data_IF_501968063887
#
_entry.id   IF_501968063887
#
_cell.length_a   1.000
_cell.length_b   1.000
_cell.length_c   1.000
_cell.angle_alpha   90.00
_cell.angle_beta   90.00
_cell.angle_gamma   90.00
#
_symmetry.space_group_name_H-M   'P 1'
#
loop_
_entity.id
_entity.type
_entity.pdbx_description
1 polymer ?
#
# COMPACT_ATOMS: atom_id res chain seq x y z
N UNK A 1 1.31 4.06 -3.14
CA UNK A 1 0.43 3.45 -2.26
C UNK A 1 -0.94 4.30 -1.70
N UNK A 2 -0.98 5.67 -1.90
CA UNK A 2 -2.30 6.61 -2.33
C UNK A 2 -2.90 5.59 -3.29
N UNK A 3 -2.63 5.21 -4.25
CA UNK A 3 -3.02 4.04 -5.34
C UNK A 3 -3.88 2.95 -5.18
N UNK A 4 -3.17 2.45 -3.85
CA UNK A 4 -4.08 1.34 -3.64
C UNK A 4 -5.60 1.85 -2.25
N UNK A 5 -5.32 2.83 -1.97
CA UNK A 5 -6.81 3.45 -1.42
C UNK A 5 -7.70 3.57 -1.94
N UNK A 6 -7.09 4.29 -3.17
CA UNK A 6 -7.67 4.89 -4.12
C UNK A 6 -8.62 3.81 -4.67
N UNK A 7 -7.67 2.40 -5.54
CA UNK A 7 -8.27 1.69 -6.36
C UNK A 7 -9.52 1.13 -5.18
N UNK A 8 -9.29 0.89 -3.85
CA UNK A 8 -10.13 0.25 -3.25
C UNK A 8 -11.42 1.41 -3.02
N UNK A 9 -11.50 2.47 -2.95
CA UNK A 9 -12.39 3.25 -2.59
C UNK A 9 -13.23 3.71 -3.44
N UNK A 10 -12.86 3.81 -5.02
CA UNK A 10 -13.22 3.47 -6.07
C UNK A 10 -14.28 2.46 -6.61
N UNK A 11 -13.61 1.22 -6.07
CA UNK A 11 -14.14 0.05 -6.40
C UNK A 11 -13.28 -0.60 -7.29
N UNK A 12 -11.85 -0.39 -7.64
CA UNK A 12 -11.15 -0.82 -8.68
C UNK A 12 -10.56 -2.11 -8.23
N UNK A 13 -11.06 -3.28 -7.63
CA UNK A 13 -10.51 -4.36 -7.07
C UNK A 13 -9.76 -5.00 -7.79
N UNK A 14 -10.14 -5.48 -8.76
CA UNK A 14 -8.81 -6.07 -9.60
C UNK A 14 -7.43 -4.97 -9.95
N UNK A 15 -7.71 -4.12 -9.79
CA UNK A 15 -6.61 -3.13 -9.68
C UNK A 15 -5.56 -3.01 -8.32
N UNK A 16 -6.64 -2.74 -7.19
CA UNK A 16 -6.03 -3.16 -6.15
C UNK A 16 -5.43 -4.50 -6.01
N UNK A 17 -5.90 -5.43 -6.56
CA UNK A 17 -5.48 -6.99 -6.40
C UNK A 17 -4.18 -6.74 -6.85
N UNK A 18 -4.22 -6.30 -8.08
CA UNK A 18 -2.93 -6.26 -8.77
C UNK A 18 -1.43 -5.64 -7.99
N UNK A 19 -2.11 -4.37 -7.70
CA UNK A 19 -0.69 -3.32 -6.70
C UNK A 19 -0.63 -3.98 -5.75
N UNK A 20 -1.07 -4.66 -5.19
CA UNK A 20 -0.82 -5.70 -3.43
C UNK A 20 -0.30 -6.90 -3.58
N UNK A 21 -0.12 -7.31 -5.44
CA UNK A 21 0.65 -8.07 -5.96
C UNK A 21 1.82 -7.66 -6.07
N UNK A 22 2.00 -6.76 -6.48
CA UNK A 22 2.92 -5.87 -6.86
C UNK A 22 3.82 -5.50 -5.34
N UNK A 23 3.35 -4.71 -4.49
CA UNK A 23 3.87 -4.47 -3.61
C UNK A 23 4.49 -5.80 -2.48
N UNK A 24 3.35 -7.02 -2.46
CA UNK A 24 4.20 -7.91 -1.60
C UNK A 24 5.11 -8.41 -2.54
N UNK A 25 5.44 -8.88 -3.61
CA UNK A 25 6.59 -9.03 -4.06
C UNK A 25 7.88 -8.21 -3.96
N UNK A 26 7.62 -6.90 -4.18
CA UNK A 26 8.67 -5.87 -4.50
C UNK A 26 9.23 -6.06 -2.28
N UNK A 27 8.13 -6.17 -1.40
CA UNK A 27 8.34 -6.15 0.07
C UNK A 27 9.21 -7.77 0.40
N UNK A 28 8.73 -8.86 -0.56
CA UNK A 28 9.79 -10.07 -0.40
C UNK A 28 11.04 -9.88 -0.95
N UNK A 29 10.80 -9.23 -2.36
CA UNK A 29 12.16 -8.69 -2.55
C UNK A 29 13.08 -8.00 -1.78
N UNK A 30 12.83 -7.17 -0.58
CA UNK A 30 13.44 -6.86 0.29
C UNK A 30 13.91 -5.70 0.05
N UNK A 31 12.85 -4.89 -0.92
CA UNK A 31 13.01 -3.58 -1.44
C UNK A 31 11.92 -2.34 -1.09
N UNK A 32 12.54 -2.08 0.33
CA UNK A 32 11.46 -1.38 1.22
C UNK A 32 12.13 -0.20 2.31
N UNK A 33 11.49 0.93 1.72
CA UNK A 33 12.18 1.64 3.30
C UNK A 33 10.69 2.40 4.13
N UNK A 34 10.78 2.65 5.53
CA UNK A 34 9.79 3.55 5.81
C UNK A 34 9.10 2.36 6.96
N UNK A 35 9.46 1.25 7.49
CA UNK A 35 9.37 0.62 8.52
C UNK A 35 9.61 0.64 9.89
N UNK A 36 10.70 1.88 9.92
CA UNK A 36 11.22 1.89 11.31
C UNK A 36 11.00 3.45 11.62
N UNK A 37 11.32 3.68 13.35
CA UNK A 37 11.12 4.82 14.07
C UNK A 37 10.19 6.03 13.47
N UNK A 38 10.62 7.35 13.44
CA UNK A 38 9.36 8.56 12.85
C UNK A 38 9.71 8.73 11.43
N UNK A 39 10.14 7.73 10.77
CA UNK A 39 9.22 7.24 9.43
C UNK A 39 8.75 6.14 9.25
N UNK A 40 7.92 5.85 10.02
CA UNK A 40 6.85 4.83 10.79
C UNK A 40 5.38 4.61 9.85
N UNK A 41 5.25 4.04 8.41
CA UNK A 41 4.23 4.56 7.92
C UNK A 41 3.08 3.97 8.62
N UNK A 42 2.73 3.44 9.75
CA UNK A 42 1.44 2.64 10.39
C UNK A 42 0.47 2.70 10.06
N UNK A 43 -0.29 3.69 9.36
CA UNK A 43 -1.71 3.96 8.76
C UNK A 43 -1.45 2.76 7.99
N UNK A 44 -0.53 3.33 6.98
CA UNK A 44 -0.47 2.67 5.65
C UNK A 44 0.11 0.64 5.86
N UNK A 45 1.03 0.54 6.86
CA UNK A 45 0.85 -0.85 7.07
C UNK A 45 -0.33 -1.58 7.77
N UNK A 46 -1.33 -1.01 8.47
CA UNK A 46 -2.31 -0.95 8.95
C UNK A 46 -2.93 -1.64 7.59
N UNK A 47 -3.30 -0.76 6.49
CA UNK A 47 -4.07 -1.15 5.36
C UNK A 47 -3.34 -2.50 4.35
N UNK A 48 -1.87 -2.19 4.25
CA UNK A 48 -1.36 -3.49 3.77
C UNK A 48 -1.54 -4.33 4.37
N UNK A 49 -1.60 -4.72 6.20
CA UNK A 49 -1.76 -5.99 6.54
C UNK A 49 -3.45 -6.17 6.54
N UNK A 50 -4.60 -5.90 6.38
CA UNK A 50 -5.59 -6.14 6.04
C UNK A 50 -5.84 -6.26 4.17
N UNK A 51 -4.70 -5.82 3.38
CA UNK A 51 -4.80 -6.49 1.87
C UNK A 51 -4.36 -7.50 1.66
N UNK A 52 -3.61 -7.68 2.52
CA UNK A 52 -2.39 -9.12 2.52
C UNK A 52 -3.38 -10.34 2.59
N UNK A 53 -4.27 -10.03 4.23
CA UNK A 53 -5.22 -11.09 4.42
C UNK A 53 -6.42 -11.22 3.53
N UNK A 54 -6.82 -10.21 3.02
CA UNK A 54 -7.67 -10.33 1.64
C UNK A 54 -7.50 -11.15 0.75
N UNK A 55 -6.28 -10.70 0.44
CA UNK A 55 -5.14 -11.58 -1.06
C UNK A 55 -4.88 -13.18 -0.31
N UNK A 56 -5.07 -13.28 0.69
CA UNK A 56 -4.77 -14.66 1.19
C UNK A 56 -3.13 -14.78 1.30
N UNK A 57 -2.31 -13.59 1.01
CA UNK A 57 -0.58 -13.84 1.11
C UNK A 57 -0.25 -13.69 2.80
N UNK A 58 0.65 -14.83 2.73
CA UNK A 58 0.96 -14.90 4.01
C UNK A 58 2.66 -13.97 3.74
N UNK A 59 2.84 -13.21 4.54
CA UNK A 59 4.16 -12.18 4.65
C UNK A 59 4.83 -12.48 6.70
N UNK A 60 5.95 -12.43 6.39
CA UNK A 60 6.52 -12.68 7.59
C UNK A 60 7.64 -11.22 7.66
N UNK A 61 8.14 -11.36 6.60
CA UNK A 61 9.09 -10.09 6.35
C UNK A 61 9.22 -8.64 7.03
N UNK A 62 7.84 -8.49 8.00
CA UNK A 62 7.81 -7.66 8.89
C UNK A 62 9.19 -7.02 9.69
N UNK A 63 9.37 -6.25 9.76
CA UNK A 63 10.87 -5.45 10.39
C UNK A 63 12.04 -6.40 10.16
N UNK A 64 12.13 -6.66 8.73
CA UNK A 64 13.38 -7.44 8.18
C UNK A 64 13.92 -5.92 7.10
N UNK A 65 14.62 -5.43 7.80
CA UNK A 65 15.76 -4.19 6.76
C UNK A 65 16.55 -4.68 5.56
N UNK A 66 17.21 -3.48 4.68
CA UNK A 66 17.80 -4.20 3.32
C UNK A 66 18.77 -4.64 3.76
N UNK A 67 19.63 -4.38 5.03
CA UNK A 67 20.87 -5.04 4.99
C UNK A 67 20.74 -6.26 5.96
N UNK A 68 19.42 -6.60 6.47
CA UNK A 68 19.43 -7.69 7.44
C UNK A 68 18.67 -7.55 8.62
N UNK A 69 18.56 -6.63 9.06
CA UNK A 69 18.49 -5.79 10.18
C UNK A 69 17.42 -6.44 10.63
N UNK A 70 17.05 -6.98 12.07
CA UNK A 70 15.79 -7.49 12.52
C UNK A 70 15.26 -6.37 13.50
N UNK A 71 14.47 -6.10 13.22
CA UNK A 71 13.18 -5.00 13.95
C UNK A 71 12.08 -5.57 14.62
N UNK A 72 11.84 -5.79 15.76
CA UNK A 72 10.79 -6.17 16.50
C UNK A 72 9.47 -5.28 15.76
N UNK A 73 8.77 -5.29 14.84
CA UNK A 73 7.68 -3.89 14.31
C UNK A 73 6.57 -3.24 15.61
N UNK A 74 6.21 -4.51 16.17
CA UNK A 74 5.51 -4.41 17.51
C UNK A 74 6.00 -3.34 18.20
N UNK A 75 7.42 -2.78 18.49
CA UNK A 75 7.81 -1.77 19.44
C UNK A 75 6.82 -0.41 19.13
N UNK A 76 6.84 -0.14 20.14
CA UNK A 76 6.02 1.21 20.18
C UNK A 76 7.08 2.53 19.32
N UNK A 77 6.04 2.86 18.30
CA UNK A 77 6.84 3.95 17.65
C UNK A 77 6.98 3.33 16.20
N UNK A 78 7.11 1.92 15.66
CA UNK A 78 7.12 1.03 14.96
C UNK A 78 5.89 0.89 13.61
N UNK A 79 6.27 0.20 13.21
CA UNK A 79 4.97 0.27 11.66
C UNK A 79 4.00 -0.69 12.18
N UNK A 80 4.18 -1.62 13.20
CA UNK A 80 2.79 -2.22 14.00
C UNK A 80 2.60 -2.21 15.09
N UNK A 81 3.07 -1.00 15.67
CA UNK A 81 3.66 -1.01 17.45
C UNK A 81 2.56 -0.30 17.85
N UNK A 82 1.48 -0.17 17.14
CA UNK A 82 0.11 0.70 17.38
C UNK A 82 -1.01 -0.42 18.01
N UNK A 83 -1.34 -0.89 18.98
CA UNK A 83 -1.93 -1.48 19.78
C UNK A 83 -3.52 -1.49 19.22
N UNK A 84 -3.99 -0.24 19.11
CA UNK A 84 -5.79 -0.04 18.49
C UNK A 84 -5.62 -0.95 17.38
N UNK A 85 -4.60 -0.27 16.27
CA UNK A 85 -4.58 -0.67 14.63
C UNK A 85 -4.42 -2.29 14.80
N UNK A 86 -3.98 -2.81 15.94
CA UNK A 86 -4.19 -4.41 15.65
C UNK A 86 -5.22 -5.18 16.33
N UNK A 87 -6.09 -4.88 17.34
CA UNK A 87 -7.37 -4.79 17.81
C UNK A 87 -8.15 -4.97 15.94
N UNK A 88 -8.03 -3.52 15.57
CA UNK A 88 -8.76 -3.14 14.47
C UNK A 88 -8.83 -4.48 13.39
N UNK A 89 -7.31 -5.06 13.47
CA UNK A 89 -6.74 -5.83 12.39
C UNK A 89 -7.16 -6.92 12.45
N UNK A 90 -7.45 -7.31 13.88
CA UNK A 90 -7.50 -8.86 14.26
C UNK A 90 -9.61 -9.03 14.10
N UNK A 91 -10.13 -7.77 14.20
CA UNK A 91 -11.61 -8.24 13.86
C UNK A 91 -12.16 -7.55 12.86
N UNK A 92 -11.36 -7.37 11.64
CA UNK A 92 -11.50 -6.68 10.47
C UNK A 92 -12.71 -7.56 9.78
N UNK A 93 -12.37 -8.85 9.20
CA UNK A 93 -13.59 -9.06 9.00
C UNK A 93 -14.88 -9.94 9.78
N UNK A 94 -14.66 -9.39 10.78
CA UNK A 94 -15.95 -9.72 11.70
C UNK A 94 -17.37 -9.17 10.92
N UNK A 95 -18.38 -9.83 11.11
CA UNK A 95 -19.68 -9.71 10.55
C UNK A 95 -20.54 -7.89 11.00
N UNK A 96 -19.89 -8.04 12.32
CA UNK A 96 -20.64 -6.54 13.02
C UNK A 96 -19.42 -6.17 13.49
N UNK A 97 -19.08 -4.77 13.89
CA UNK A 97 -18.03 -3.99 14.69
C UNK A 97 -18.85 -3.20 15.53
N UNK A 98 -20.03 -2.88 16.02
CA UNK A 98 -21.07 -2.22 16.48
C UNK A 98 -20.25 -2.25 18.01
N UNK A 99 -19.59 -3.21 18.27
CA UNK A 99 -19.00 -3.29 19.32
C UNK A 99 -17.93 -2.46 20.01
N UNK A 100 -16.71 -2.33 18.74
CA UNK A 100 -15.43 -1.44 18.36
C UNK A 100 -15.71 -0.19 17.89
N UNK A 101 -16.86 0.72 18.91
CA UNK A 101 -17.13 2.43 17.87
C UNK A 101 -16.13 2.76 19.08
N UNK A 102 -15.06 2.68 20.04
CA UNK A 102 -14.03 3.09 20.63
C UNK A 102 -13.04 3.16 19.72
N UNK A 103 -12.70 2.34 18.99
CA UNK A 103 -11.81 2.12 18.44
C UNK A 103 -11.72 2.72 17.04
N UNK A 104 -12.98 2.51 16.51
CA UNK A 104 -13.30 3.27 15.44
C UNK A 104 -12.78 4.70 15.32
N UNK A 105 -13.48 5.06 16.44
CA UNK A 105 -13.73 6.66 16.57
C UNK A 105 -12.20 7.08 16.52
N UNK A 106 -11.68 6.35 17.40
CA UNK A 106 -9.30 6.59 17.80
C UNK A 106 -9.10 6.38 16.22
N UNK A 107 -9.20 5.17 15.47
CA UNK A 107 -9.06 5.43 13.87
C UNK A 107 -8.68 6.46 13.36
N UNK A 108 -10.26 7.32 13.68
CA UNK A 108 -10.63 8.56 12.99
C UNK A 108 -9.42 9.51 13.11
N UNK A 109 -9.70 9.73 14.70
CA UNK A 109 -8.29 10.97 15.15
C UNK A 109 -7.04 10.33 15.00
N UNK A 110 -6.72 9.26 15.16
CA UNK A 110 -5.19 8.88 14.69
C UNK A 110 -4.99 9.10 13.22
N UNK A 111 -5.73 9.06 12.32
CA UNK A 111 -5.77 9.40 10.85
C UNK A 111 -4.95 10.80 10.92
N UNK A 112 -6.85 11.76 11.18
CA UNK A 112 -6.29 13.12 11.50
C UNK A 112 -4.88 13.44 11.97
N UNK A 113 -4.56 13.40 12.53
CA UNK A 113 -3.24 13.66 13.84
C UNK A 113 -2.03 13.08 12.33
N UNK A 114 -2.35 11.97 12.16
CA UNK A 114 -0.52 11.54 11.64
C UNK A 114 -0.91 11.86 10.15
N UNK A 115 -2.16 12.51 9.58
CA UNK A 115 -1.73 12.60 8.40
C UNK A 115 -1.51 14.24 8.19
N UNK A 116 -2.19 15.06 9.68
CA UNK A 116 -2.02 16.98 9.67
C UNK A 116 -0.36 16.92 9.97
N UNK A 117 0.64 15.91 10.45
CA UNK A 117 1.89 16.29 10.54
C UNK A 117 2.58 16.72 9.90
N UNK A 118 3.42 17.99 9.44
CA UNK A 118 4.45 18.35 8.56
C UNK A 118 5.63 18.05 7.84
N UNK A 119 6.20 16.87 9.13
CA UNK A 119 7.18 15.71 9.21
C UNK A 119 6.77 14.70 9.33
N UNK A 120 5.49 14.25 8.72
CA UNK A 120 4.91 12.75 8.73
C UNK A 120 4.89 12.21 7.35
N UNK A 121 5.08 10.94 6.92
CA UNK A 121 5.33 10.39 5.80
C UNK A 121 4.14 10.29 5.52
N UNK A 122 3.08 9.81 5.99
CA UNK A 122 1.83 9.02 5.53
C UNK A 122 1.01 9.72 4.61
N UNK A 123 0.79 8.87 3.67
CA UNK A 123 -0.03 9.52 2.33
C UNK A 123 0.15 10.46 1.90
N UNK A 124 1.69 11.14 1.06
CA UNK A 124 2.00 12.31 0.73
C UNK A 124 2.05 13.15 1.48
N UNK A 125 1.19 13.77 2.27
CA UNK A 125 0.94 14.86 3.40
C UNK A 125 0.69 16.18 2.37
N UNK A 126 -0.68 15.90 2.08
CA UNK A 126 -1.11 17.18 1.79
C UNK A 126 -2.72 17.77 2.48
N UNK A 127 -3.24 18.66 2.27
CA UNK A 127 -4.20 19.33 3.19
C UNK A 127 -5.60 18.35 2.98
N UNK A 128 -5.59 18.33 1.81
CA UNK A 128 -7.09 17.54 1.31
C UNK A 128 -6.87 15.61 1.96
N UNK A 129 -5.77 15.07 2.04
CA UNK A 129 -5.65 13.88 2.62
C UNK A 129 -5.95 13.80 3.74
N UNK A 130 -6.01 14.70 4.87
CA UNK A 130 -6.16 15.12 5.97
C UNK A 130 -7.80 14.93 6.51
N UNK A 131 -7.77 15.54 5.49
CA UNK A 131 -9.43 15.14 5.54
C UNK A 131 -10.47 14.46 4.82
N UNK A 132 -10.23 13.75 3.77
CA UNK A 132 -10.54 12.91 3.06
C UNK A 132 -9.98 11.45 3.97
N UNK A 133 -10.96 10.59 4.65
CA UNK A 133 -10.56 9.42 4.75
C UNK A 133 -10.53 8.25 4.38
N UNK A 134 -9.32 8.79 3.34
CA UNK A 134 -8.88 7.16 2.32
C UNK A 134 -8.91 6.07 2.45
N UNK A 135 -8.17 5.69 3.81
CA UNK A 135 -7.63 4.52 4.43
C UNK A 135 -9.29 3.99 4.84
N UNK A 136 -9.83 4.92 5.68
CA UNK A 136 -11.72 4.33 6.37
C UNK A 136 -12.35 3.56 4.91
N UNK A 137 -12.15 4.22 4.21
CA UNK A 137 -13.04 4.15 3.10
C UNK A 137 -12.76 3.14 1.97
N UNK A 138 -11.38 3.13 1.94
CA UNK A 138 -10.52 1.42 1.52
C UNK A 138 -10.65 0.42 2.37
N UNK A 139 -10.78 0.42 3.53
CA UNK A 139 -11.41 -0.55 4.57
C UNK A 139 -12.73 -1.00 4.31
N UNK A 140 -13.49 -0.14 4.20
CA UNK A 140 -15.04 -0.20 3.43
C UNK A 140 -15.57 -0.68 3.26
N UNK A 141 -14.89 -0.62 1.45
CA UNK A 141 -14.70 -1.31 0.34
C UNK A 141 -14.37 -2.64 0.84
N UNK A 142 -13.40 -2.89 1.07
CA UNK A 142 -13.01 -4.11 1.41
C UNK A 142 -13.85 -5.11 2.31
N UNK A 143 -14.48 -4.70 3.04
CA UNK A 143 -15.78 -4.94 3.82
C UNK A 143 -17.12 -5.42 2.51
N UNK A 144 -17.25 -4.48 2.43
CA UNK A 144 -18.43 -4.54 1.35
C UNK A 144 -18.36 -5.83 0.23
N UNK A 145 -17.47 -5.43 -0.20
CA UNK A 145 -16.89 -7.05 -1.02
C UNK A 145 -16.61 -8.60 -0.69
N UNK A 146 -16.93 -8.26 0.32
CA UNK A 146 -16.70 -9.58 1.30
C UNK A 146 -18.31 -9.86 1.74
N UNK A 147 -19.25 -8.78 1.41
CA UNK A 147 -20.85 -8.96 1.94
C UNK A 147 -20.64 -8.67 3.36
N UNK A 148 -19.79 -7.80 3.87
CA UNK A 148 -19.73 -7.69 5.42
C UNK A 148 -19.89 -6.45 5.51
N UNK A 149 -20.95 -5.86 6.59
CA UNK A 149 -21.42 -4.60 7.26
C UNK A 149 -20.75 -3.98 7.68
N UNK A 150 -20.75 -2.57 7.12
CA UNK A 150 -20.13 -1.26 7.21
C UNK A 150 -20.48 -0.53 8.69
N UNK A 151 -19.49 -0.35 9.49
CA UNK A 151 -20.11 0.22 10.85
C UNK A 151 -20.25 1.99 10.55
N UNK A 152 -21.32 2.70 11.56
CA UNK A 152 -21.35 3.90 10.93
C UNK A 152 -20.51 4.36 12.61
N UNK A 153 -19.56 5.55 11.80
CA UNK A 153 -18.87 6.14 12.74
C UNK A 153 -18.78 7.48 12.96
N UNK A 154 -19.75 7.66 14.37
CA UNK A 154 -20.18 9.14 14.74
C UNK A 154 -18.59 9.80 14.97
N UNK A 155 -18.14 10.31 14.02
CA UNK A 155 -16.54 11.25 13.84
C UNK A 155 -17.04 12.29 12.74
N UNK A 156 -16.42 13.64 13.44
CA UNK A 156 -16.64 14.71 12.61
C UNK A 156 -15.79 14.39 10.87
N UNK A 157 -14.93 13.41 10.49
CA UNK A 157 -14.11 12.87 9.68
C UNK A 157 -15.11 12.34 8.73
N UNK A 158 -15.87 11.81 9.54
CA UNK A 158 -17.24 10.52 8.69
C UNK A 158 -18.48 11.32 8.09
N UNK A 159 -18.59 13.09 8.44
CA UNK A 159 -19.94 13.58 8.48
C UNK A 159 -20.04 14.59 7.48
N UNK A 160 -18.82 14.63 6.28
CA UNK A 160 -19.02 15.42 4.86
C UNK A 160 -18.94 14.19 3.63
N UNK A 161 -20.47 14.80 2.90
CA UNK A 161 -20.84 13.63 2.42
C UNK A 161 -19.67 13.50 1.38
N UNK A 162 -18.54 13.56 1.21
CA UNK A 162 -17.25 12.90 0.47
C UNK A 162 -16.73 12.45 0.93
N UNK A 163 -16.99 11.90 2.30
CA UNK A 163 -16.58 10.91 3.08
C UNK A 163 -17.71 9.53 3.32
N UNK A 164 -18.37 9.27 2.15
CA UNK A 164 -19.55 8.75 2.03
C UNK A 164 -18.95 7.40 1.15
N UNK A 165 -18.85 6.15 1.32
CA UNK A 165 -18.52 4.85 0.51
C UNK A 165 -19.46 5.56 -0.64
N UNK A 166 -19.07 5.53 -1.85
CA UNK A 166 -19.95 5.61 -3.15
C UNK A 166 -20.02 4.58 -3.61
N UNK A 167 -21.30 3.95 -4.33
CA UNK A 167 -21.07 2.73 -5.62
C UNK A 167 -19.39 2.74 -6.39
N UNK A 168 -19.63 1.36 -6.63
CA UNK A 168 -18.12 1.44 -7.14
C UNK A 168 -18.45 1.81 -8.64
N UNK A 169 -17.18 2.68 -8.91
CA UNK A 169 -17.25 3.20 -10.06
C UNK A 169 -16.29 2.43 -11.03
N UNK A 170 -17.03 2.51 -12.27
CA UNK A 170 -16.16 1.46 -13.63
C UNK A 170 -15.35 2.34 -13.59
N UNK A 171 -14.40 1.22 -14.03
CA UNK A 171 -12.53 1.55 -14.58
C UNK A 171 -13.20 2.51 -15.75
N UNK A 172 -12.15 3.85 -16.30
CA UNK A 172 -12.40 4.68 -17.35
C UNK A 172 -11.54 4.16 -18.25
N UNK A 173 -12.40 3.79 -19.38
CA UNK A 173 -11.31 4.04 -20.58
C UNK A 173 -11.89 4.48 -21.96
N UNK A 174 -11.59 5.02 -22.94
CA UNK A 174 -12.31 5.20 -24.33
C UNK A 174 -10.72 5.29 -25.21
N UNK A 175 -11.32 5.26 -26.83
CA UNK A 175 -10.78 4.83 -27.74
C UNK A 175 -9.33 5.71 -27.40
N UNK A 176 -9.55 7.07 -27.39
CA UNK A 176 -8.64 7.95 -27.30
C UNK A 176 -7.32 7.59 -26.40
N UNK A 177 -8.20 7.28 -25.16
CA UNK A 177 -7.12 6.87 -24.05
C UNK A 177 -6.09 5.47 -24.39
N UNK A 178 -6.72 4.58 -25.00
CA UNK A 178 -6.83 3.41 -25.40
C UNK A 178 -5.16 3.05 -26.33
N UNK A 179 -6.12 4.72 -27.34
CA UNK A 179 -4.69 4.92 -28.47
C UNK A 179 -3.60 5.16 -27.80
N UNK A 180 -3.67 6.39 -27.25
CA UNK A 180 -2.06 7.05 -25.96
C UNK A 180 -1.53 5.85 -25.55
N UNK A 181 -2.08 4.76 -25.04
CA UNK A 181 -1.31 4.05 -24.01
C UNK A 181 -0.61 2.98 -25.04
N UNK A 182 -1.62 2.76 -26.66
CA UNK A 182 -0.98 1.77 -27.22
C UNK A 182 0.44 2.23 -27.50
N UNK A 183 0.00 3.68 -28.06
CA UNK A 183 1.43 4.70 -28.95
C UNK A 183 2.45 4.45 -27.53
N UNK A 184 2.41 4.99 -26.39
CA UNK A 184 3.78 5.21 -25.57
C UNK A 184 3.77 3.76 -25.23
N UNK A 185 3.33 2.54 -25.27
CA UNK A 185 4.02 1.34 -25.42
C UNK A 185 5.16 0.67 -26.36
N UNK A 186 4.32 1.82 -27.93
CA UNK A 186 5.36 1.61 -28.87
C UNK A 186 6.61 2.18 -28.20
N UNK A 187 6.72 3.66 -28.00
CA UNK A 187 7.66 4.79 -28.73
C UNK A 187 8.45 4.89 -26.98
N UNK A 188 8.21 4.90 -26.04
CA UNK A 188 8.51 5.14 -24.98
C UNK A 188 8.64 4.19 -23.80
N UNK A 189 7.61 3.33 -23.36
CA UNK A 189 6.90 2.70 -22.25
C UNK A 189 6.31 1.50 -22.56
N UNK A 190 7.48 0.17 -23.16
CA UNK A 190 6.42 -0.78 -23.51
C UNK A 190 5.90 -1.66 -21.98
N UNK A 191 6.53 -1.86 -21.05
CA UNK A 191 5.52 -2.00 -19.64
C UNK A 191 4.55 -1.38 -19.48
N UNK A 192 4.29 0.00 -19.47
CA UNK A 192 2.95 0.41 -19.13
C UNK A 192 1.63 0.05 -19.11
N UNK A 193 1.18 -0.17 -17.75
CA UNK A 193 0.02 -1.15 -17.55
C UNK A 193 -0.20 -2.28 -18.06
N UNK A 194 0.97 -3.35 -18.05
CA UNK A 194 1.02 -4.68 -18.03
C UNK A 194 1.18 -5.05 -17.20
N UNK A 195 0.58 -6.01 -16.25
CA UNK A 195 0.68 -6.79 -15.10
C UNK A 195 2.01 -7.75 -14.98
N UNK A 196 2.47 -7.47 -13.54
CA UNK A 196 4.29 -8.32 -13.20
C UNK A 196 4.10 -9.93 -14.34
N UNK A 197 2.86 -10.69 -14.20
CA UNK A 197 2.69 -11.94 -14.58
C UNK A 197 2.89 -11.99 -16.45
N UNK A 198 2.71 -10.47 -17.10
CA UNK A 198 3.40 -10.31 -18.29
C UNK A 198 4.35 -9.86 -19.20
N UNK A 199 5.07 -9.28 -17.14
CA UNK A 199 6.24 -8.92 -18.30
C UNK A 199 7.43 -10.41 -18.04
N UNK A 200 7.85 -11.09 -19.49
CA UNK A 200 8.81 -11.91 -19.85
C UNK A 200 10.41 -11.24 -18.30
N UNK A 201 10.86 -11.99 -18.11
CA UNK A 201 12.06 -11.51 -16.95
C UNK A 201 12.91 -10.33 -17.69
N UNK A 202 13.39 -9.30 -17.36
CA UNK A 202 14.43 -8.50 -18.30
C UNK A 202 15.83 -9.59 -18.01
N UNK A 203 16.15 -10.00 -19.41
CA UNK A 203 17.28 -10.18 -19.53
C UNK A 203 18.51 -9.66 -19.56
N UNK A 204 18.79 -9.44 -17.99
CA UNK A 204 20.20 -8.21 -17.97
C UNK A 204 21.36 -8.87 -18.98
N UNK A 205 21.56 -7.69 -19.36
CA UNK A 205 23.00 -8.19 -20.28
C UNK A 205 24.22 -9.03 -19.42
N UNK A 206 24.68 -9.85 -20.16
CA UNK A 206 25.68 -10.08 -19.56
C UNK A 206 26.89 -9.50 -19.37
N UNK A 207 26.63 -8.61 -18.21
CA UNK A 207 28.41 -8.25 -17.79
C UNK A 207 29.70 -8.70 -18.89
N UNK A 208 30.27 -7.83 -19.63
CA UNK A 208 31.60 -8.85 -20.14
C UNK A 208 32.18 -9.38 -19.00
N UNK A 209 32.80 -10.55 -18.45
CA UNK A 209 33.64 -10.59 -17.67
C UNK A 209 34.97 -10.08 -18.37
N UNK A 210 35.19 -9.56 -17.56
CA UNK A 210 36.89 -8.66 -17.63
C UNK A 210 37.61 -9.72 -16.64
N UNK A 211 38.22 -10.37 -17.47
CA UNK A 211 39.46 -11.53 -16.77
C UNK A 211 40.29 -11.19 -16.16
N UNK A 212 39.93 -11.95 -14.96
CA UNK A 212 41.01 -11.46 -13.97
C UNK A 212 42.83 -11.71 -14.12
N UNK A 213 43.03 -11.78 -15.67
CA UNK A 213 44.43 -11.81 -16.13
C UNK A 213 44.86 -10.37 -16.48
N UNK A 214 43.71 -9.43 -17.04
CA UNK A 214 44.39 -8.06 -17.37
C UNK A 214 44.91 -7.20 -16.02
N UNK A 215 44.56 -7.66 -15.18
CA UNK A 215 45.23 -6.78 -13.98
C UNK A 215 46.20 -7.30 -13.37
N UNK A 216 46.54 -8.30 -13.98
CA UNK A 216 48.34 -8.52 -12.88
C UNK A 216 49.17 -8.71 -14.24
N UNK A 217 49.80 -8.13 -15.44
CA UNK A 217 50.32 -7.29 -16.71
C UNK A 217 50.68 -5.99 -17.07
N UNK A 218 50.01 -5.46 -15.63
CA UNK A 218 50.18 -3.67 -15.29
C UNK A 218 50.78 -3.32 -14.61
N UNK A 219 52.37 -3.91 -14.74
CA UNK A 219 52.99 -3.12 -13.37
C UNK A 219 54.49 -3.74 -13.68
N UNK A 220 55.27 -3.00 -14.98
CA UNK A 220 56.68 -3.52 -14.95
C UNK A 220 57.46 -1.82 -15.65
N UNK A 221 57.78 -1.12 -14.49
CA UNK A 221 58.86 -0.33 -14.69
C UNK A 221 58.56 1.41 -15.10
#
# INVERSE_FOLDING_TARGET
MESISDCLYLGWLDKAELLVKEVHAAYSAKRFRGVTGGYSQTLYHFLLRVCFDWCQFKFDGWGIGYHGEVIDPYVPGECLGEPVLNELFAHWKDSDLSGMQGELQWLCDYYTHRTARKDGTEFGNDLLHTRFPALVLAWFRLRESLGLSNPVIDHPLMRPHYAWLPPPQPFYTDDLLDGVIARLRREELPDLGITPAQVAPRVLPEEPKQGFLARLLGRKS
#
